data_IF_093955627006
#
_entry.id   IF_093955627006
#
_cell.length_a   1.000
_cell.length_b   1.000
_cell.length_c   1.000
_cell.angle_alpha   90.00
_cell.angle_beta   90.00
_cell.angle_gamma   90.00
#
_symmetry.space_group_name_H-M   'P 1'
#
loop_
_entity.id
_entity.type
_entity.pdbx_description
1 polymer ?
#
# COMPACT_ATOMS: atom_id res chain seq x y z
N UNK A 1 0.03 16.98 16.96
CA UNK A 1 1.43 16.82 18.11
C UNK A 1 1.55 15.43 18.24
N UNK A 2 0.75 14.22 17.95
CA UNK A 2 0.60 12.59 18.41
C UNK A 2 1.65 12.08 16.90
N UNK A 3 1.38 12.39 15.78
CA UNK A 3 1.75 11.89 14.54
C UNK A 3 3.28 12.03 13.95
N UNK A 4 3.96 12.42 14.55
CA UNK A 4 5.56 12.82 14.63
C UNK A 4 6.17 11.22 15.81
N UNK A 5 5.45 11.07 16.80
CA UNK A 5 6.08 10.57 17.66
C UNK A 5 6.46 8.97 17.03
N UNK A 6 5.31 8.28 16.59
CA UNK A 6 5.42 7.10 15.56
C UNK A 6 6.37 7.26 14.14
N UNK A 7 6.33 8.06 13.94
CA UNK A 7 7.38 7.99 12.86
C UNK A 7 8.70 7.91 13.58
N UNK A 8 9.39 8.83 14.36
CA UNK A 8 10.53 8.19 14.39
C UNK A 8 11.24 7.27 15.40
N UNK A 9 9.33 6.46 16.18
CA UNK A 9 9.76 5.03 16.92
C UNK A 9 10.47 4.05 15.76
N UNK A 10 9.75 4.56 14.33
CA UNK A 10 9.95 3.09 13.65
C UNK A 10 11.24 3.28 12.66
N UNK A 11 11.44 4.77 12.71
CA UNK A 11 13.02 5.25 11.75
C UNK A 11 13.72 4.66 13.20
N UNK A 12 13.91 4.70 14.73
CA UNK A 12 14.85 3.65 15.32
C UNK A 12 14.30 2.36 15.82
N UNK A 13 13.70 1.76 15.37
CA UNK A 13 13.58 0.20 15.12
C UNK A 13 14.72 -0.23 14.13
N UNK A 14 14.50 0.50 12.84
CA UNK A 14 15.00 0.39 11.63
C UNK A 14 16.43 0.35 11.78
N UNK A 15 17.27 1.92 12.21
CA UNK A 15 18.65 2.43 12.40
C UNK A 15 19.53 1.75 13.43
N UNK A 16 18.84 1.12 14.29
CA UNK A 16 20.06 1.03 15.36
C UNK A 16 20.72 -0.62 15.01
N UNK A 17 20.74 -1.06 14.06
CA UNK A 17 21.83 -2.43 14.03
C UNK A 17 22.48 -2.20 12.60
N UNK A 18 23.04 -0.98 11.92
CA UNK A 18 24.22 -0.61 11.15
C UNK A 18 24.92 0.01 12.04
N UNK A 19 25.95 -0.34 12.29
CA UNK A 19 27.47 -0.24 12.82
C UNK A 19 28.27 -1.16 13.35
N UNK A 20 28.66 -2.09 12.31
CA UNK A 20 30.11 -2.10 12.74
C UNK A 20 31.29 -3.17 11.26
N UNK A 21 31.70 -2.12 10.72
CA UNK A 21 32.15 -2.55 9.65
C UNK A 21 33.16 -4.15 10.12
N UNK A 22 33.08 -5.12 9.55
CA UNK A 22 34.43 -5.57 8.22
C UNK A 22 34.14 -6.63 7.79
N UNK A 23 34.94 -7.09 6.76
CA UNK A 23 34.74 -8.61 6.16
C UNK A 23 33.46 -9.01 5.63
N UNK A 24 33.27 -8.78 4.42
CA UNK A 24 31.54 -9.29 4.00
C UNK A 24 32.08 -10.57 3.33
N UNK A 25 31.76 -11.64 4.09
CA UNK A 25 31.73 -12.77 2.92
C UNK A 25 30.51 -12.92 2.52
N UNK A 26 30.59 -13.05 0.88
CA UNK A 26 29.48 -13.47 -0.17
C UNK A 26 28.66 -14.51 0.80
N UNK A 27 27.82 -13.82 1.08
CA UNK A 27 26.79 -15.22 1.91
C UNK A 27 25.96 -15.66 0.58
N UNK A 28 26.00 -16.99 0.57
CA UNK A 28 25.43 -17.70 -0.86
C UNK A 28 24.08 -17.59 -0.04
N UNK A 29 22.74 -17.28 -0.85
CA UNK A 29 21.82 -17.56 -0.82
C UNK A 29 21.24 -18.64 0.08
N UNK A 30 21.08 -18.14 1.71
CA UNK A 30 20.49 -19.19 2.20
C UNK A 30 19.18 -19.99 1.65
N UNK A 31 19.07 -21.42 1.71
CA UNK A 31 18.23 -21.78 0.88
C UNK A 31 16.40 -21.62 1.77
N UNK A 32 16.55 -20.56 2.88
CA UNK A 32 15.18 -20.26 3.33
C UNK A 32 15.31 -19.07 3.68
N UNK A 33 16.03 -18.16 2.52
CA UNK A 33 15.54 -16.44 2.80
C UNK A 33 14.35 -15.88 1.65
N UNK A 34 13.49 -15.09 1.91
CA UNK A 34 12.47 -14.76 1.33
C UNK A 34 12.74 -13.43 1.40
N UNK A 35 12.62 -12.67 0.47
CA UNK A 35 11.87 -10.97 0.71
C UNK A 35 10.56 -10.76 0.22
N UNK A 36 9.99 -10.43 0.93
CA UNK A 36 8.72 -9.41 1.70
C UNK A 36 8.65 -7.95 1.40
N UNK A 37 8.05 -7.89 0.32
CA UNK A 37 7.79 -6.24 -0.07
C UNK A 37 6.41 -6.10 0.49
N UNK A 38 6.62 -4.48 1.18
CA UNK A 38 5.38 -4.20 1.78
C UNK A 38 5.84 -2.30 2.08
N UNK A 39 4.75 -2.30 2.28
CA UNK A 39 4.80 -0.59 2.87
C UNK A 39 5.59 0.01 3.84
N UNK A 40 6.13 0.50 4.26
CA UNK A 40 6.41 1.45 5.33
C UNK A 40 5.02 2.10 6.40
N UNK A 41 3.96 2.15 6.01
CA UNK A 41 2.41 2.49 6.57
C UNK A 41 2.00 1.74 7.60
N UNK A 42 1.43 2.38 8.53
CA UNK A 42 1.32 1.68 10.23
C UNK A 42 1.03 0.50 10.37
N UNK A 43 -0.42 -0.02 9.23
CA UNK A 43 -0.99 -0.82 9.27
C UNK A 43 -0.19 -2.25 8.65
N UNK A 44 0.45 -2.06 7.79
CA UNK A 44 1.60 -2.69 6.90
C UNK A 44 2.77 -2.90 8.49
N UNK A 45 3.43 -1.89 9.07
CA UNK A 45 4.14 -2.40 10.03
C UNK A 45 3.42 -2.94 11.46
N UNK A 46 2.40 -2.82 11.59
CA UNK A 46 2.01 -3.79 12.73
C UNK A 46 1.01 -5.31 12.14
N UNK A 47 1.18 -5.27 10.93
CA UNK A 47 1.01 -6.92 10.67
C UNK A 47 2.36 -7.48 10.53
N UNK A 48 3.55 -6.91 9.99
CA UNK A 48 4.25 -7.77 10.09
C UNK A 48 5.54 -7.22 10.98
N UNK A 49 5.04 -6.89 12.10
CA UNK A 49 6.07 -6.48 13.40
C UNK A 49 6.26 -8.04 14.12
N UNK A 50 5.75 -8.26 14.24
CA UNK A 50 6.37 -10.18 14.89
C UNK A 50 7.46 -10.76 14.46
N UNK A 51 6.98 -10.72 12.58
CA UNK A 51 8.62 -11.25 12.08
C UNK A 51 9.91 -10.08 12.29
N UNK A 52 9.67 -9.34 12.29
CA UNK A 52 10.58 -8.25 12.48
C UNK A 52 11.30 -8.31 13.52
N UNK A 53 10.70 -8.12 14.48
CA UNK A 53 11.10 -8.32 16.06
C UNK A 53 11.72 -9.77 16.48
N UNK A 54 11.35 -10.85 15.67
CA UNK A 54 11.52 -12.02 16.22
C UNK A 54 10.78 -12.84 17.20
N UNK A 55 9.88 -11.82 17.32
CA UNK A 55 8.57 -12.67 18.65
C UNK A 55 8.01 -13.82 18.09
N UNK A 56 7.97 -14.34 16.81
CA UNK A 56 7.25 -15.27 16.24
C UNK A 56 8.48 -16.33 16.12
N UNK A 57 8.61 -17.49 16.20
CA UNK A 57 9.19 -18.62 15.81
C UNK A 57 9.55 -19.11 14.11
N UNK A 58 9.92 -18.08 13.42
CA UNK A 58 9.62 -18.89 11.41
C UNK A 58 10.32 -20.13 11.27
N UNK A 59 11.35 -21.06 12.22
CA UNK A 59 11.83 -22.10 11.82
C UNK A 59 12.88 -21.53 11.25
N UNK A 60 13.63 -22.38 10.32
CA UNK A 60 14.90 -21.86 9.05
C UNK A 60 15.01 -21.38 8.17
N UNK A 61 13.14 -20.33 8.45
CA UNK A 61 13.08 -19.42 7.45
C UNK A 61 13.65 -17.97 7.89
N UNK A 62 13.99 -16.96 7.25
CA UNK A 62 14.78 -15.34 7.19
C UNK A 62 13.75 -14.42 6.76
N UNK A 63 13.64 -13.46 6.65
CA UNK A 63 12.81 -12.75 5.99
C UNK A 63 13.62 -11.69 5.64
N UNK A 64 13.85 -11.02 4.69
CA UNK A 64 13.98 -9.38 3.76
C UNK A 64 13.15 -8.56 3.85
N UNK A 65 12.86 -7.56 4.50
CA UNK A 65 11.76 -6.59 4.55
C UNK A 65 12.20 -5.55 3.57
N UNK A 66 11.11 -5.60 2.34
CA UNK A 66 12.38 -4.68 1.21
C UNK A 66 10.41 -3.12 1.30
N UNK A 67 10.84 -2.19 1.77
CA UNK A 67 10.05 -0.93 2.17
C UNK A 67 9.73 -0.13 0.94
N UNK A 68 8.70 -0.61 -0.26
CA UNK A 68 8.45 0.34 -0.85
C UNK A 68 6.85 1.26 -0.72
N UNK A 69 6.62 2.14 -1.89
CA UNK A 69 5.59 2.28 -1.78
C UNK A 69 4.11 1.43 -2.56
N UNK A 70 3.01 1.22 -2.22
CA UNK A 70 1.92 -0.10 -2.75
C UNK A 70 2.28 0.35 -4.56
N UNK A 71 2.09 0.96 -5.33
CA UNK A 71 2.53 1.35 -6.73
C UNK A 71 3.32 0.82 -7.13
N UNK A 72 4.63 1.20 -6.54
CA UNK A 72 5.75 0.26 -6.63
C UNK A 72 5.85 -1.09 -6.85
N UNK A 73 5.50 -1.65 -5.72
CA UNK A 73 5.49 -3.20 -5.56
C UNK A 73 4.04 -3.57 -6.09
N UNK A 74 3.13 -2.87 -6.98
CA UNK A 74 2.40 -3.84 -7.24
C UNK A 74 3.06 -3.85 -8.95
N UNK A 75 3.81 -2.81 -9.68
CA UNK A 75 4.86 -3.12 -10.23
C UNK A 75 6.09 -4.24 -10.36
N UNK A 76 6.44 -4.78 -9.07
CA UNK A 76 7.52 -5.46 -8.93
C UNK A 76 6.69 -6.93 -8.96
N UNK A 77 5.96 -7.03 -8.56
CA UNK A 77 4.86 -8.05 -8.51
C UNK A 77 4.23 -8.58 -9.83
N UNK A 78 3.72 -7.79 -10.92
CA UNK A 78 4.12 -7.95 -12.11
C UNK A 78 5.45 -8.92 -12.48
N UNK A 79 6.20 -8.52 -12.09
CA UNK A 79 7.81 -9.17 -12.52
C UNK A 79 8.26 -10.42 -11.57
N UNK A 80 7.19 -10.50 -10.27
CA UNK A 80 7.74 -11.71 -9.75
C UNK A 80 9.04 -11.42 -9.07
N UNK A 81 9.41 -10.19 -8.55
CA UNK A 81 10.43 -9.56 -8.04
C UNK A 81 10.58 -10.40 -6.20
N UNK A 82 9.52 -10.17 -5.92
CA UNK A 82 9.10 -10.96 -4.41
C UNK A 82 8.84 -12.35 -4.35
N UNK A 83 9.30 -12.92 -2.78
CA UNK A 83 8.64 -14.03 -2.79
C UNK A 83 7.41 -13.81 -2.00
N UNK A 84 7.06 -12.76 -1.48
CA UNK A 84 6.06 -12.51 -0.76
C UNK A 84 6.19 -10.75 -0.79
N UNK A 85 4.76 -10.29 -1.22
CA UNK A 85 4.02 -8.95 -1.33
C UNK A 85 3.39 -8.59 -0.95
N UNK A 86 3.14 -7.45 -0.60
CA UNK A 86 1.44 -6.62 -0.25
C UNK A 86 1.65 -5.99 -2.10
N UNK A 87 0.40 -5.81 -2.34
CA UNK A 87 -0.10 -5.53 -3.02
C UNK A 87 -1.53 -5.05 -3.52
N UNK A 88 -2.42 -4.24 -4.11
CA UNK A 88 -3.36 -3.88 -4.19
C UNK A 88 -4.06 -4.78 -4.85
N UNK A 89 -5.76 -4.79 -4.72
CA UNK A 89 -6.20 -6.00 -4.66
C UNK A 89 -7.08 -6.09 -6.44
N UNK A 90 -6.96 -4.52 -6.93
CA UNK A 90 -7.03 -4.32 -8.24
C UNK A 90 -5.73 -4.87 -8.71
N UNK A 91 -4.49 -5.03 -8.98
CA UNK A 91 -3.45 -5.35 -9.25
C UNK A 91 -3.55 -7.09 -9.29
N UNK A 92 -4.17 -8.16 -8.35
CA UNK A 92 -4.03 -8.84 -8.29
C UNK A 92 -4.58 -9.96 -9.76
N UNK A 93 -5.74 -9.60 -10.02
CA UNK A 93 -5.87 -10.04 -11.40
C UNK A 93 -4.68 -10.63 -12.36
N UNK A 94 -3.89 -9.77 -12.90
CA UNK A 94 -3.12 -9.65 -13.29
C UNK A 94 -1.69 -10.50 -12.95
N UNK A 95 -1.88 -10.35 -11.98
CA UNK A 95 -0.43 -11.44 -11.49
C UNK A 95 -0.86 -12.94 -10.56
N UNK A 96 -2.39 -13.36 -10.88
CA UNK A 96 -2.82 -14.53 -10.58
C UNK A 96 -2.31 -15.77 -10.99
N UNK A 97 -1.53 -15.93 -11.96
CA UNK A 97 -0.62 -16.54 -12.79
C UNK A 97 0.38 -16.95 -11.61
N UNK A 98 1.35 -15.90 -11.26
CA UNK A 98 2.40 -15.93 -10.51
C UNK A 98 2.06 -16.42 -9.18
N UNK A 99 1.41 -15.62 -8.34
CA UNK A 99 1.07 -15.62 -7.21
C UNK A 99 -0.44 -16.14 -6.81
N UNK A 100 -0.09 -16.42 -5.17
CA UNK A 100 -1.28 -17.05 -4.62
C UNK A 100 -1.82 -15.92 -3.68
N UNK A 101 -3.12 -15.48 -3.18
CA UNK A 101 -3.34 -14.76 -2.55
C UNK A 101 -3.36 -15.43 -1.32
N UNK A 102 -2.77 -14.38 -0.13
CA UNK A 102 -3.03 -15.07 1.21
C UNK A 102 -4.36 -15.04 1.77
N UNK A 103 -4.52 -16.03 2.62
CA UNK A 103 -6.12 -16.17 3.84
C UNK A 103 -5.81 -14.81 4.58
N UNK A 104 -5.11 -13.90 4.74
CA UNK A 104 -4.35 -13.00 5.90
C UNK A 104 -3.41 -11.93 5.27
N UNK A 105 -3.72 -11.36 6.05
CA UNK A 105 -3.19 -9.62 6.00
C UNK A 105 -3.88 -8.99 4.83
N UNK A 106 -5.10 -8.96 4.97
CA UNK A 106 -5.62 -7.72 3.99
C UNK A 106 -5.89 -6.49 4.66
N UNK A 107 -6.20 -5.37 3.82
CA UNK A 107 -6.60 -4.15 3.87
C UNK A 107 -8.06 -3.76 3.19
N UNK A 108 -8.81 -3.41 4.21
CA UNK A 108 -10.55 -3.37 4.52
C UNK A 108 -11.22 -2.17 4.56
N UNK A 109 -11.45 -1.25 3.60
CA UNK A 109 -12.24 0.20 4.13
C UNK A 109 -13.32 -0.22 4.43
N UNK A 110 -13.66 -0.14 5.41
CA UNK A 110 -15.53 -0.55 6.29
C UNK A 110 -15.48 0.53 6.49
N UNK A 111 -16.42 1.64 5.88
CA UNK A 111 -16.93 3.23 6.43
C UNK A 111 -15.65 4.27 5.94
N UNK A 112 -15.11 4.39 5.08
CA UNK A 112 -13.67 4.80 5.02
C UNK A 112 -13.03 4.36 3.61
N UNK A 113 -12.34 5.12 2.93
CA UNK A 113 -11.62 4.88 1.95
C UNK A 113 -10.51 5.91 0.90
N UNK A 114 -10.46 5.52 -0.06
CA UNK A 114 -9.29 6.68 -1.04
C UNK A 114 -10.19 7.89 -0.88
N UNK A 115 -10.33 8.87 -0.77
CA UNK A 115 -10.79 9.98 -1.05
C UNK A 115 -10.25 11.09 -2.08
N UNK A 116 -11.62 11.57 -3.10
CA UNK A 116 -11.06 12.23 -3.75
C UNK A 116 -10.93 14.22 -2.90
N UNK A 117 -10.16 14.85 -3.21
CA UNK A 117 -10.24 16.10 -2.75
C UNK A 117 -9.46 16.96 -3.44
N UNK A 118 -10.29 18.24 -3.26
CA UNK A 118 -10.11 19.57 -4.17
C UNK A 118 -9.20 20.58 -3.39
N UNK A 119 -8.43 21.37 -3.96
CA UNK A 119 -8.44 22.84 -3.61
C UNK A 119 -8.69 24.06 -3.70
N UNK A 120 -10.31 23.62 -3.74
CA UNK A 120 -11.23 24.83 -3.87
C UNK A 120 -12.68 24.03 -3.64
N UNK A 121 -13.60 24.07 -3.37
CA UNK A 121 -15.29 23.91 -3.54
C UNK A 121 -15.74 23.81 -4.99
N UNK A 122 -15.68 22.15 -5.34
CA UNK A 122 -16.24 22.20 -6.60
C UNK A 122 -17.35 21.00 -6.39
N UNK A 123 -17.94 20.82 -7.24
CA UNK A 123 -19.00 19.67 -7.54
C UNK A 123 -18.44 18.44 -8.38
N UNK A 124 -19.13 17.26 -7.51
CA UNK A 124 -17.88 15.93 -8.50
C UNK A 124 -18.35 16.06 -9.90
N UNK A 125 -19.59 16.48 -10.92
CA UNK A 125 -20.04 16.80 -11.96
C UNK A 125 -18.81 17.44 -12.59
N UNK A 126 -18.47 18.51 -12.12
CA UNK A 126 -17.44 19.42 -12.54
C UNK A 126 -16.04 18.57 -12.73
N UNK A 127 -15.79 18.12 -11.23
CA UNK A 127 -14.59 17.44 -11.01
C UNK A 127 -14.04 16.08 -12.19
N UNK A 128 -15.46 15.97 -12.51
CA UNK A 128 -14.75 14.88 -14.16
C UNK A 128 -14.03 15.32 -15.53
N UNK A 129 -14.42 16.85 -15.76
CA UNK A 129 -13.45 17.30 -16.30
C UNK A 129 -12.30 17.56 -16.19
N UNK A 130 -11.81 17.49 -14.94
CA UNK A 130 -10.42 18.16 -14.43
C UNK A 130 -9.33 16.84 -14.62
N UNK A 131 -8.14 17.28 -14.71
CA UNK A 131 -6.84 16.41 -14.65
C UNK A 131 -6.74 15.79 -13.37
N UNK A 132 -6.85 14.40 -12.57
CA UNK A 132 -6.56 13.41 -10.99
C UNK A 132 -5.48 13.48 -11.11
N UNK A 133 -4.96 14.22 -10.02
CA UNK A 133 -3.68 13.11 -9.41
C UNK A 133 -4.08 11.96 -9.13
N UNK A 134 -3.34 10.81 -9.18
CA UNK A 134 -3.56 9.78 -8.67
C UNK A 134 -2.72 8.85 -8.20
N UNK A 135 -2.76 7.65 -7.40
CA UNK A 135 -0.99 7.55 -7.19
C UNK A 135 -0.74 6.50 -7.82
N UNK A 136 -1.30 6.10 -8.30
CA UNK A 136 -0.96 4.72 -9.71
C UNK A 136 -1.94 3.99 -10.23
N UNK A 137 -1.87 3.71 -11.30
CA UNK A 137 -3.30 2.79 -12.51
C UNK A 137 -3.16 1.38 -11.80
N UNK A 138 -2.25 1.20 -11.08
CA UNK A 138 -2.23 -0.38 -10.15
C UNK A 138 -3.12 -0.56 -9.16
N UNK A 139 -3.23 0.88 -8.59
CA UNK A 139 -3.83 0.90 -6.80
C UNK A 139 -5.31 1.02 -6.76
N UNK A 140 -5.95 -0.08 -5.81
CA UNK A 140 -7.14 0.26 -5.72
C UNK A 140 -7.94 1.46 -5.48
N UNK A 141 -7.40 2.35 -5.49
CA UNK A 141 -7.78 3.66 -5.29
C UNK A 141 -8.14 4.40 -6.79
N UNK A 142 -7.40 4.24 -7.66
CA UNK A 142 -7.97 4.03 -9.21
C UNK A 142 -8.81 3.67 -9.45
N UNK A 143 -9.29 2.01 -9.33
CA UNK A 143 -9.87 1.01 -9.77
C UNK A 143 -11.36 1.92 -8.89
N UNK A 144 -11.35 2.43 -7.50
CA UNK A 144 -12.75 3.06 -6.82
C UNK A 144 -13.03 4.31 -7.59
N UNK A 145 -11.53 5.03 -8.01
CA UNK A 145 -12.30 5.88 -8.96
C UNK A 145 -12.71 6.00 -9.88
N UNK A 146 -12.38 4.83 -10.98
CA UNK A 146 -13.00 4.62 -11.85
C UNK A 146 -14.44 4.09 -12.11
N UNK A 147 -14.39 3.33 -10.97
CA UNK A 147 -16.09 2.76 -10.83
C UNK A 147 -16.91 3.78 -10.64
N UNK A 148 -16.59 5.21 -9.74
CA UNK A 148 -17.52 6.29 -9.25
C UNK A 148 -17.45 7.21 -10.26
N UNK A 149 -16.48 7.16 -10.92
CA UNK A 149 -16.11 8.80 -12.03
C UNK A 149 -16.29 8.37 -13.19
N UNK A 150 -16.48 6.73 -13.58
CA UNK A 150 -16.22 6.41 -14.99
C UNK A 150 -14.72 7.00 -15.48
N UNK A 151 -14.79 7.21 -17.24
CA UNK A 151 -13.17 7.44 -17.05
C UNK A 151 -12.98 9.19 -16.72
N UNK A 152 -11.54 9.49 -16.53
CA UNK A 152 -11.21 10.74 -16.19
C UNK A 152 -10.18 10.50 -16.76
N UNK A 153 -9.18 12.11 -16.87
CA UNK A 153 -8.30 12.75 -17.24
C UNK A 153 -7.51 12.50 -16.17
N UNK A 154 -5.90 11.85 -15.86
CA UNK A 154 -5.03 11.75 -14.89
C UNK A 154 -3.67 11.86 -14.98
N UNK A 155 -3.30 11.96 -13.92
CA UNK A 155 -1.95 11.94 -13.86
C UNK A 155 -0.94 11.24 -13.01
N UNK A 156 -0.24 10.57 -12.77
CA UNK A 156 0.49 9.60 -11.69
C UNK A 156 1.24 10.54 -10.72
N UNK A 157 1.19 10.69 -9.96
CA UNK A 157 1.89 11.43 -8.63
C UNK A 157 2.14 10.56 -7.55
N UNK A 158 3.51 10.61 -6.91
CA UNK A 158 3.91 9.80 -5.69
C UNK A 158 2.59 10.30 -4.80
N UNK A 159 2.20 9.04 -4.28
CA UNK A 159 1.33 9.39 -3.04
C UNK A 159 1.59 10.21 -2.03
N UNK A 160 2.58 10.61 -1.31
CA UNK A 160 2.79 11.79 -0.29
C UNK A 160 2.71 12.91 -0.54
N UNK A 161 2.63 12.95 -2.72
CA UNK A 161 3.14 14.41 -3.05
C UNK A 161 1.69 15.20 -3.47
N UNK A 162 0.36 14.20 -3.50
CA UNK A 162 -0.52 14.54 -4.11
C UNK A 162 -1.34 15.47 -3.03
N UNK A 163 -1.59 15.32 -2.51
CA UNK A 163 -2.11 16.43 -0.86
C UNK A 163 -1.67 17.58 -1.05
N UNK A 164 0.20 17.58 -1.02
CA UNK A 164 0.70 18.76 -1.63
C UNK A 164 0.36 19.64 -2.45
N UNK A 165 0.38 18.65 -3.51
CA UNK A 165 0.08 19.17 -5.31
C UNK A 165 -1.05 20.27 -5.37
N UNK A 166 -2.11 19.41 -4.93
CA UNK A 166 -3.33 20.11 -4.67
C UNK A 166 -3.32 21.30 -3.83
N UNK A 167 -2.80 21.55 -2.97
CA UNK A 167 -2.47 22.70 -1.88
C UNK A 167 -2.41 23.69 -2.70
N UNK A 168 -0.91 23.45 -3.54
CA UNK A 168 0.14 24.62 -4.13
C UNK A 168 -0.68 24.93 -5.71
N UNK A 169 -2.02 24.30 -6.10
CA UNK A 169 -3.05 24.44 -7.19
C UNK A 169 -1.93 23.44 -8.14
N UNK A 170 -1.22 22.80 -8.39
CA UNK A 170 -0.38 22.04 -9.20
C UNK A 170 -2.01 21.53 -9.74
N UNK A 171 -2.84 20.70 -9.38
CA UNK A 171 -3.91 20.11 -9.49
C UNK A 171 -4.86 20.53 -8.87
N UNK A 172 -5.87 20.59 -9.44
CA UNK A 172 -7.45 21.07 -8.73
C UNK A 172 -8.15 19.69 -8.07
N UNK A 173 -7.66 18.43 -8.29
CA UNK A 173 -8.01 17.48 -7.79
C UNK A 173 -7.21 16.18 -7.62
N UNK A 174 -7.37 15.48 -6.71
CA UNK A 174 -5.98 14.28 -6.38
C UNK A 174 -7.34 13.17 -5.66
N UNK A 175 -7.00 11.96 -5.96
CA UNK A 175 -6.73 10.76 -5.31
C UNK A 175 -5.56 10.53 -4.03
N UNK A 176 -6.44 11.05 -2.19
CA UNK A 176 -5.40 10.71 -1.25
C UNK A 176 -5.56 9.59 -0.69
N UNK A 177 -4.44 9.05 -0.22
CA UNK A 177 -4.47 7.30 0.15
C UNK A 177 -4.20 7.66 1.71
N UNK A 178 -4.07 6.38 2.11
CA UNK A 178 -2.96 6.50 3.84
C UNK A 178 -3.25 7.57 4.92
N UNK A 179 -1.95 8.23 5.47
CA UNK A 179 -2.70 9.11 6.52
C UNK A 179 -3.27 10.62 5.99
N UNK A 180 -3.04 11.27 4.66
CA UNK A 180 -4.03 11.76 4.38
C UNK A 180 -5.23 11.76 4.45
N UNK A 181 -5.98 10.78 4.83
CA UNK A 181 -7.64 10.18 4.87
C UNK A 181 -7.85 10.92 6.33
N UNK A 182 -6.91 11.05 7.32
CA UNK A 182 -7.05 11.44 8.36
C UNK A 182 -6.65 12.88 9.03
N UNK A 183 -6.09 13.01 7.51
CA UNK A 183 -5.26 14.78 8.10
C UNK A 183 -6.12 15.72 7.46
N UNK A 184 -6.81 15.36 6.45
CA UNK A 184 -7.12 16.80 5.12
C UNK A 184 -8.48 17.81 5.36
N UNK A 185 -8.63 17.30 7.17
CA UNK A 185 -9.40 18.49 7.59
C UNK A 185 -8.79 19.59 7.69
N UNK A 186 -7.69 19.27 7.98
CA UNK A 186 -6.55 20.47 9.07
C UNK A 186 -5.60 20.61 7.65
N UNK A 187 -5.34 20.34 6.60
CA UNK A 187 -4.96 20.80 5.23
C UNK A 187 -5.11 21.40 4.51
N UNK A 188 -6.43 22.27 4.69
CA UNK A 188 -7.02 23.09 3.58
C UNK A 188 -7.55 22.81 2.70
N UNK A 189 -7.34 21.35 2.69
CA UNK A 189 -8.25 20.90 1.50
C UNK A 189 -9.58 21.03 1.03
N UNK A 190 -10.35 20.44 0.39
CA UNK A 190 -12.00 19.76 0.13
C UNK A 190 -12.20 18.62 -0.20
N UNK A 191 -13.15 17.97 0.64
CA UNK A 191 -13.55 16.66 0.44
C UNK A 191 -14.63 16.70 -0.51
N UNK A 192 -14.28 15.67 -2.14
CA UNK A 192 -15.06 15.96 -2.66
C UNK A 192 -16.59 14.68 -2.59
N UNK A 193 -15.31 13.20 -2.34
CA UNK A 193 -16.45 12.04 -2.23
C UNK A 193 -15.11 11.03 -1.62
N UNK A 194 -15.88 10.54 -0.17
CA UNK A 194 -14.75 9.18 0.42
C UNK A 194 -15.04 7.70 -0.13
N UNK A 195 -14.58 7.15 -1.20
CA UNK A 195 -15.01 6.11 -2.44
C UNK A 195 -15.03 5.37 -1.24
N UNK A 196 -14.95 4.84 -0.03
CA UNK A 196 -14.97 3.92 0.43
C UNK A 196 -16.77 4.34 1.22
N UNK A 197 -16.83 4.88 1.63
CA UNK A 197 -18.16 5.10 1.86
C UNK A 197 -19.17 5.04 0.61
N UNK A 198 -18.69 5.43 -0.62
CA UNK A 198 -19.73 5.54 -1.91
C UNK A 198 -19.71 4.17 -2.28
N UNK A 199 -18.50 3.15 -1.69
CA UNK A 199 -18.64 2.32 -2.33
C UNK A 199 -19.51 1.01 -1.57
N UNK A 200 -19.50 1.25 -0.17
CA UNK A 200 -20.02 1.09 1.06
C UNK A 200 -22.03 1.39 0.97
N UNK A 201 -22.28 2.32 0.47
CA UNK A 201 -23.49 2.81 0.15
C UNK A 201 -24.43 2.12 -1.40
N UNK A 202 -22.86 1.92 -2.45
CA UNK A 202 -23.23 0.59 -3.36
C UNK A 202 -23.87 -0.64 -3.08
N UNK A 203 -22.75 -0.81 -2.72
CA UNK A 203 -22.70 -2.23 -2.53
C UNK A 203 -23.38 -3.29 -1.10
N UNK A 204 -23.26 -2.61 0.04
CA UNK A 204 -23.29 -2.97 1.63
C UNK A 204 -21.93 -4.05 2.05
N UNK A 205 -20.28 -3.99 1.34
CA UNK A 205 -19.80 -4.24 1.69
C UNK A 205 -18.56 -3.64 1.91
N UNK A 206 -17.39 -3.76 2.53
CA UNK A 206 -16.03 -3.25 2.85
C UNK A 206 -15.30 -3.27 1.70
N UNK A 207 -14.84 -1.67 1.20
CA UNK A 207 -13.82 -1.94 -0.05
C UNK A 207 -12.14 -2.14 0.05
N UNK A 208 -12.12 -3.87 -0.96
CA UNK A 208 -11.15 -4.03 -0.47
C UNK A 208 -10.09 -3.03 -1.19
N UNK A 209 -8.88 -3.24 -0.65
CA UNK A 209 -8.01 -2.42 -0.89
C UNK A 209 -6.93 -3.10 -0.76
N UNK A 210 -6.26 -3.56 -0.35
CA UNK A 210 -5.08 -4.15 -0.43
C UNK A 210 -4.97 -5.52 0.18
N UNK A 211 -3.89 -7.02 -0.57
CA UNK A 211 -3.92 -8.40 0.49
C UNK A 211 -2.53 -8.09 0.05
N UNK A 212 -1.83 -9.56 1.02
CA UNK A 212 -0.72 -10.35 0.63
C UNK A 212 -0.67 -11.66 -0.65
N UNK A 213 0.31 -11.20 -0.99
CA UNK A 213 0.98 -12.41 -2.18
C UNK A 213 1.89 -13.08 -2.14
N UNK A 214 1.81 -14.35 -2.32
CA UNK A 214 3.13 -15.17 -1.87
C UNK A 214 3.37 -15.91 -3.41
N UNK A 215 4.35 -16.35 -3.96
CA UNK A 215 4.88 -16.71 -5.12
C UNK A 215 4.64 -18.20 -5.22
N UNK A 216 4.12 -18.38 -6.38
CA UNK A 216 3.58 -19.65 -6.43
C UNK A 216 4.68 -21.12 -6.78
N UNK A 217 5.69 -20.40 -7.53
CA UNK A 217 7.10 -21.07 -7.76
C UNK A 217 7.36 -22.00 -6.44
N UNK A 218 7.34 -20.89 -5.34
CA UNK A 218 7.89 -21.66 -4.21
C UNK A 218 7.59 -23.29 -3.60
N UNK A 219 6.29 -23.51 -4.56
CA UNK A 219 5.31 -24.39 -4.25
C UNK A 219 4.73 -24.17 -2.62
N UNK A 220 3.34 -25.57 -2.81
CA UNK A 220 2.51 -24.78 -2.12
C UNK A 220 2.47 -25.51 -0.45
N UNK A 221 3.53 -26.46 0.06
CA UNK A 221 4.17 -26.51 1.22
C UNK A 221 4.64 -25.10 1.66
N UNK A 222 5.33 -24.74 1.09
CA UNK A 222 6.30 -23.69 1.57
C UNK A 222 5.18 -22.31 1.79
N UNK A 223 4.74 -21.98 0.50
CA UNK A 223 3.47 -20.87 0.61
C UNK A 223 2.70 -20.93 1.92
N UNK A 224 2.37 -22.08 2.36
CA UNK A 224 1.25 -22.30 3.43
C UNK A 224 2.17 -22.13 4.54
N UNK A 225 3.28 -22.06 4.89
CA UNK A 225 4.03 -21.66 6.02
C UNK A 225 4.38 -20.39 6.42
N UNK A 226 4.99 -20.30 4.93
CA UNK A 226 4.85 -18.45 4.59
C UNK A 226 3.49 -17.54 5.30
N UNK A 227 2.46 -18.51 4.83
CA UNK A 227 1.07 -17.78 5.10
C UNK A 227 0.88 -17.64 6.37
N UNK A 228 1.29 -18.91 7.34
CA UNK A 228 1.26 -18.81 8.79
C UNK A 228 2.32 -17.93 9.65
N UNK A 229 3.00 -17.54 8.51
CA UNK A 229 4.24 -16.68 9.65
C UNK A 229 3.82 -15.26 9.61
N UNK A 230 2.96 -15.16 8.15
CA UNK A 230 2.64 -13.42 8.50
C UNK A 230 1.08 -13.74 8.91
#
# INVERSE_FOLDING_TARGET
RRGTAYSLLLQRVFTRRNFQSNCTPKLMPQANSYRIGHSPDPDDAFMFHAMTTGAINTGERSYEHVLLDIETLNKHAMNGDYEVSAVSIHSFPEISDKYHLMNCGASMGEGYGPMIISNREISLEDAKNLVFAIPGVGTSAYLALRLAMGDVKFEVVPFDDIMPAVQRGDYDVGVIIHEGQLTWKDEGVNLILDLGIWWNEKTGLPLPLGGNVVRKDLGMITCREITKDV
#
